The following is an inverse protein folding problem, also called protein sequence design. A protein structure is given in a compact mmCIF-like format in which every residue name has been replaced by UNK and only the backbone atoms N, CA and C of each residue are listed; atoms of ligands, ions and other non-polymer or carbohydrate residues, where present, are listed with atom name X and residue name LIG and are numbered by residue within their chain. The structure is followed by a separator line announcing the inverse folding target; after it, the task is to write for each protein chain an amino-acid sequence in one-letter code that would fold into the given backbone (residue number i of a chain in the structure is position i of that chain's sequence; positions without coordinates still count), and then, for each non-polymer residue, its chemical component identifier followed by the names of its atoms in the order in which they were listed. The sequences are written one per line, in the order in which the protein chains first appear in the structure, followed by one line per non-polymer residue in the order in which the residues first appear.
data_IF_067472753477
#
_entry.id   IF_067472753477
#
_cell.length_a   1.000
_cell.length_b   1.000
_cell.length_c   1.000
_cell.angle_alpha   90.00
_cell.angle_beta   90.00
_cell.angle_gamma   90.00
#
_symmetry.space_group_name_H-M   'P 1'
#
loop_
_entity.id
_entity.type
_entity.pdbx_description
1 polymer ?
#
# COMPACT_ATOMS: atom_id res chain seq x y z
N UNK A 1 6.15 -9.14 -2.05
CA UNK A 1 5.38 -8.65 -3.22
C UNK A 1 5.57 -9.27 -4.47
N UNK A 2 4.93 -10.20 -4.98
CA UNK A 2 4.93 -11.31 -6.18
C UNK A 2 5.24 -10.04 -7.32
N UNK A 3 5.81 -11.22 -8.40
CA UNK A 3 5.78 -10.86 -9.45
C UNK A 3 4.48 -10.13 -10.51
N UNK A 4 4.94 -9.57 -11.54
CA UNK A 4 4.02 -9.31 -12.34
C UNK A 4 3.40 -10.66 -13.10
N UNK A 5 2.72 -11.02 -13.50
CA UNK A 5 2.20 -12.47 -14.13
C UNK A 5 2.89 -12.25 -15.50
N UNK A 6 3.74 -13.28 -16.14
CA UNK A 6 4.07 -13.50 -17.14
C UNK A 6 3.28 -12.51 -18.82
N UNK A 7 1.65 -12.60 -18.93
CA UNK A 7 0.59 -12.50 -19.37
C UNK A 7 1.08 -11.17 -19.71
N UNK A 8 1.05 -10.55 -18.14
CA UNK A 8 0.68 -8.79 -18.36
C UNK A 8 1.92 -7.91 -18.66
N UNK A 9 3.55 -8.76 -18.57
CA UNK A 9 4.87 -8.11 -18.66
C UNK A 9 5.10 -7.14 -19.92
N UNK A 10 4.12 -7.77 -21.04
CA UNK A 10 4.47 -6.96 -22.19
C UNK A 10 3.33 -5.32 -22.42
N UNK A 11 2.47 -5.87 -21.47
CA UNK A 11 1.57 -4.43 -21.55
C UNK A 11 2.08 -3.47 -20.57
N UNK A 12 2.50 -4.02 -19.05
CA UNK A 12 2.86 -3.49 -18.32
C UNK A 12 4.53 -2.84 -18.84
N UNK A 13 5.20 -3.33 -19.26
CA UNK A 13 6.58 -2.93 -19.74
C UNK A 13 6.27 -1.83 -20.43
N UNK A 14 5.46 -1.65 -21.88
CA UNK A 14 4.92 -0.99 -22.84
C UNK A 14 4.64 0.20 -22.02
N UNK A 15 3.42 0.69 -20.94
CA UNK A 15 2.71 1.57 -20.31
C UNK A 15 3.85 2.39 -19.73
N UNK A 16 4.81 1.52 -18.94
CA UNK A 16 5.79 1.90 -18.47
C UNK A 16 6.66 3.15 -18.99
N UNK A 17 7.33 2.20 -20.15
CA UNK A 17 7.87 3.14 -21.13
C UNK A 17 7.86 4.20 -21.64
N UNK A 18 6.79 4.37 -21.48
CA UNK A 18 5.88 5.85 -22.00
C UNK A 18 6.33 6.50 -20.77
N UNK A 19 6.91 6.75 -19.73
CA UNK A 19 7.02 7.51 -18.41
C UNK A 19 8.73 7.90 -18.52
N UNK A 20 8.85 9.25 -18.37
CA UNK A 20 9.73 10.07 -18.61
C UNK A 20 10.71 9.57 -17.40
N UNK A 21 9.90 9.62 -15.80
CA UNK A 21 10.59 9.10 -14.71
C UNK A 21 9.37 7.95 -13.69
N UNK A 22 10.07 7.26 -13.42
CA UNK A 22 9.45 6.25 -12.67
C UNK A 22 10.00 6.41 -11.44
N UNK A 23 9.06 6.32 -10.07
CA UNK A 23 9.37 6.08 -8.75
C UNK A 23 8.48 5.39 -8.01
N UNK A 24 9.07 4.99 -6.84
CA UNK A 24 8.66 3.34 -6.28
C UNK A 24 8.41 3.80 -4.96
N UNK A 25 7.27 3.01 -4.42
CA UNK A 25 7.83 3.72 -3.04
C UNK A 25 8.36 2.37 -2.20
N UNK A 26 8.79 0.90 -2.51
CA UNK A 26 9.57 -0.35 -1.98
C UNK A 26 10.27 -0.60 -3.35
N UNK A 27 11.85 -1.18 -2.11
CA UNK A 27 12.36 -1.76 -3.32
C UNK A 27 11.98 -2.99 -3.93
N UNK A 28 11.62 -3.75 -3.37
CA UNK A 28 10.38 -4.49 -4.44
C UNK A 28 9.72 -4.16 -6.04
N UNK A 29 9.43 -3.08 -5.79
CA UNK A 29 8.83 -2.25 -6.72
C UNK A 29 9.57 -1.72 -8.08
N UNK A 30 11.18 -1.21 -7.59
CA UNK A 30 12.20 -0.97 -8.40
C UNK A 30 12.94 -2.55 -8.78
N UNK A 31 13.31 -3.25 -8.06
CA UNK A 31 13.38 -4.56 -8.22
C UNK A 31 12.29 -5.48 -9.53
N UNK A 32 11.30 -4.89 -9.53
CA UNK A 32 10.14 -5.27 -10.44
C UNK A 32 10.53 -4.49 -12.21
N UNK A 33 10.13 -3.11 -11.82
CA UNK A 33 10.61 -2.25 -12.94
C UNK A 33 12.33 -2.86 -13.40
N UNK A 34 13.17 -3.16 -12.93
CA UNK A 34 14.34 -3.89 -13.70
C UNK A 34 14.09 -4.62 -14.05
N UNK A 35 13.25 -5.82 -13.85
CA UNK A 35 13.56 -7.21 -14.19
C UNK A 35 12.77 -6.59 -15.37
N UNK A 36 11.64 -5.56 -15.92
CA UNK A 36 11.05 -5.77 -17.11
C UNK A 36 12.21 -5.19 -18.07
N UNK A 37 13.25 -5.08 -17.77
CA UNK A 37 14.66 -4.42 -18.62
C UNK A 37 13.73 -2.73 -18.79
N UNK A 38 13.40 -1.86 -17.74
CA UNK A 38 13.30 -0.55 -17.51
C UNK A 38 14.44 -0.04 -16.55
N UNK A 39 15.16 0.94 -16.42
CA UNK A 39 16.37 1.20 -15.88
C UNK A 39 15.76 2.21 -15.09
N UNK A 40 16.42 2.54 -14.07
CA UNK A 40 16.41 3.73 -13.55
C UNK A 40 15.14 4.04 -12.27
N UNK A 41 14.35 3.17 -12.41
CA UNK A 41 13.52 3.15 -11.48
C UNK A 41 14.09 3.31 -10.23
N UNK A 42 13.27 4.53 -9.50
CA UNK A 42 14.48 5.67 -8.01
C UNK A 42 12.88 5.02 -6.85
N UNK A 43 13.74 4.44 -5.69
CA UNK A 43 12.42 4.51 -4.31
C UNK A 43 12.66 5.64 -3.82
N UNK A 44 11.22 6.12 -3.22
CA UNK A 44 10.75 7.57 -2.42
C UNK A 44 10.25 6.67 -1.53
N UNK A 45 9.96 8.01 -0.49
CA UNK A 45 9.08 7.31 0.51
C UNK A 45 7.52 7.42 -0.42
N UNK A 46 6.78 6.88 0.69
CA UNK A 46 5.30 6.85 0.36
C UNK A 46 4.89 8.11 0.66
N UNK A 47 3.67 8.65 -0.28
CA UNK A 47 3.18 10.27 0.31
C UNK A 47 2.70 10.41 0.99
N UNK A 48 2.57 9.70 2.41
CA UNK A 48 1.99 9.88 3.04
C UNK A 48 2.80 10.66 4.04
N UNK A 49 4.15 10.51 3.89
CA UNK A 49 5.14 11.10 4.69
C UNK A 49 5.62 12.63 4.13
N UNK A 50 4.87 13.20 3.09
CA UNK A 50 4.86 14.45 2.45
C UNK A 50 4.41 15.37 3.16
N UNK A 51 3.21 15.05 4.40
CA UNK A 51 2.38 16.01 5.52
C UNK A 51 2.95 15.58 6.59
N UNK A 52 2.80 16.64 7.49
CA UNK A 52 3.22 16.53 8.91
C UNK A 52 1.71 16.12 9.49
N UNK A 53 2.15 15.38 11.09
CA UNK A 53 0.77 15.45 11.64
C UNK A 53 -0.04 16.47 11.94
N UNK A 54 0.21 17.56 11.74
CA UNK A 54 -0.37 18.87 11.93
C UNK A 54 -1.22 18.68 10.56
N UNK A 55 -0.79 18.92 9.41
CA UNK A 55 -1.37 18.99 8.03
C UNK A 55 -2.37 17.94 8.27
N UNK A 56 -1.70 16.55 8.66
CA UNK A 56 -3.04 15.33 8.92
C UNK A 56 -4.53 15.92 9.63
N UNK A 57 -3.99 16.58 10.98
CA UNK A 57 -5.12 16.49 11.78
C UNK A 57 -5.68 17.77 11.31
N UNK A 58 -5.22 18.74 10.55
CA UNK A 58 -6.14 19.49 9.78
C UNK A 58 -7.38 18.95 9.43
N UNK A 59 -7.45 18.30 8.80
CA UNK A 59 -8.31 17.39 7.59
C UNK A 59 -8.71 16.27 7.99
N UNK A 60 -8.46 15.79 9.68
CA UNK A 60 -9.05 14.36 10.19
C UNK A 60 -10.62 14.89 10.41
N UNK A 61 -11.39 13.85 10.33
CA UNK A 61 -12.61 13.88 11.15
C UNK A 61 -13.32 12.84 12.37
N UNK A 62 -13.99 13.62 13.12
CA UNK A 62 -13.94 12.85 14.55
C UNK A 62 -14.49 11.46 13.95
N UNK A 63 -14.18 10.36 14.40
CA UNK A 63 -14.49 8.88 14.82
C UNK A 63 -15.92 9.75 15.57
N UNK A 64 -17.09 8.91 14.20
CA UNK A 64 -18.68 8.99 15.21
C UNK A 64 -18.19 7.75 16.47
N UNK A 65 -17.51 6.99 16.77
CA UNK A 65 -18.08 5.93 17.59
C UNK A 65 -17.23 6.49 18.81
N UNK A 66 -17.88 6.51 19.99
CA UNK A 66 -17.50 6.81 21.01
C UNK A 66 -16.99 5.78 22.18
N UNK A 67 -17.62 4.41 21.80
CA UNK A 67 -17.16 3.26 22.52
C UNK A 67 -16.00 2.60 22.01
N UNK A 68 -15.29 1.92 22.90
CA UNK A 68 -13.84 1.15 22.43
C UNK A 68 -14.44 -0.04 21.31
N UNK A 69 -13.23 0.41 20.48
CA UNK A 69 -13.59 -0.59 19.50
C UNK A 69 -12.17 -1.45 19.13
N UNK A 70 -12.38 -2.41 18.16
CA UNK A 70 -10.61 -3.03 17.50
C UNK A 70 -11.16 -2.19 15.67
N UNK A 71 -9.86 -2.20 15.11
CA UNK A 71 -10.16 -1.64 13.69
C UNK A 71 -9.56 -2.31 13.43
N UNK A 72 -10.04 -3.35 12.50
CA UNK A 72 -9.37 -4.65 11.61
C UNK A 72 -9.02 -3.87 9.95
N UNK A 73 -7.91 -3.34 9.85
CA UNK A 73 -7.65 -3.72 8.24
C UNK A 73 -7.01 -4.76 7.58
N UNK A 74 -8.17 -5.12 6.37
CA UNK A 74 -8.24 -6.57 6.11
C UNK A 74 -8.36 -6.42 4.73
N UNK A 75 -7.32 -6.38 3.29
CA UNK A 75 -7.88 -6.51 1.88
C UNK A 75 -8.49 -8.06 1.62
N UNK A 76 -7.57 -8.94 2.18
CA UNK A 76 -8.24 -10.76 1.90
C UNK A 76 -9.43 -11.18 2.66
N UNK A 77 -10.08 -10.59 3.41
CA UNK A 77 -11.26 -11.05 3.89
C UNK A 77 -10.80 -12.16 4.69
N UNK A 78 -9.87 -12.27 5.34
CA UNK A 78 -9.24 -13.73 6.17
C UNK A 78 -9.91 -13.65 7.45
N UNK A 79 -10.76 -14.96 7.28
CA UNK A 79 -11.05 -15.17 8.81
C UNK A 79 -10.71 -15.30 9.81
N UNK A 80 -9.58 -15.81 9.95
CA UNK A 80 -8.84 -15.73 11.28
C UNK A 80 -8.46 -14.53 11.87
N UNK A 81 -8.46 -13.53 10.87
CA UNK A 81 -7.90 -12.08 11.34
C UNK A 81 -9.38 -11.84 12.07
N UNK A 82 -10.68 -11.77 11.28
CA UNK A 82 -11.90 -11.56 11.55
C UNK A 82 -12.34 -12.35 13.14
N UNK A 83 -11.77 -13.29 13.07
CA UNK A 83 -12.26 -14.56 14.77
C UNK A 83 -11.05 -14.14 15.78
N UNK A 84 -9.59 -13.66 15.18
CA UNK A 84 -8.79 -12.45 16.35
C UNK A 84 -9.17 -11.74 16.77
N UNK A 85 -9.52 -10.65 15.91
CA UNK A 85 -10.45 -9.49 16.17
C UNK A 85 -11.41 -9.41 16.92
N UNK A 86 -12.25 -10.41 17.02
CA UNK A 86 -13.75 -10.18 17.23
C UNK A 86 -12.91 -10.64 18.84
N UNK A 87 -12.67 -11.75 19.13
CA UNK A 87 -11.83 -12.04 20.57
C UNK A 87 -10.98 -11.35 21.11
N UNK A 88 -10.77 -10.50 20.60
CA UNK A 88 -9.45 -9.24 21.26
C UNK A 88 -10.60 -8.37 22.08
N UNK A 89 -11.96 -7.92 20.40
CA UNK A 89 -13.08 -6.92 21.10
C UNK A 89 -13.72 -7.90 22.51
N UNK A 90 -14.34 -8.97 22.66
CA UNK A 90 -14.54 -9.54 23.98
C UNK A 90 -13.72 -9.45 25.27
N UNK A 91 -12.60 -9.63 25.13
CA UNK A 91 -11.79 -9.70 26.04
C UNK A 91 -11.43 -8.23 26.93
N UNK A 92 -11.55 -7.30 25.62
CA UNK A 92 -11.09 -6.00 26.16
C UNK A 92 -12.85 -4.88 26.67
#
# INVERSE_FOLDING_TARGET
MDDIPEEWKPDVKRRLSGLDHISVRESSGAAIVERLGIPGAVQVMDPVFLLDSEAWASIEKPVPNTEPYVLLYDFDRNPEMVRFARRMAEEN
#
